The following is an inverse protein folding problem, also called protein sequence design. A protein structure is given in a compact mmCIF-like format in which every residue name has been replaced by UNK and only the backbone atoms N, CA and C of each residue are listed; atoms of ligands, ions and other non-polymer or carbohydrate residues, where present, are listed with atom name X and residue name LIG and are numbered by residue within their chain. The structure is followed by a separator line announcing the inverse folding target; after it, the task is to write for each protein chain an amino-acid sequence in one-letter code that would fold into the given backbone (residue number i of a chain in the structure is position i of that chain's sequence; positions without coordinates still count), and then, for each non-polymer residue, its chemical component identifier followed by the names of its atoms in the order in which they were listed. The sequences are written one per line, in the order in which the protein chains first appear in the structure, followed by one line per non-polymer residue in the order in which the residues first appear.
data_IF_787827174175
#
_entry.id   IF_787827174175
#
_cell.length_a   1.000
_cell.length_b   1.000
_cell.length_c   1.000
_cell.angle_alpha   90.00
_cell.angle_beta   90.00
_cell.angle_gamma   90.00
#
_symmetry.space_group_name_H-M   'P 1'
#
loop_
_entity.id
_entity.type
_entity.pdbx_description
1 polymer ?
#
# COMPACT_ATOMS: atom_id res chain seq x y z
N UNK A 1 16.92 20.56 -12.78
CA UNK A 1 18.82 20.04 -12.78
C UNK A 1 19.17 18.45 -13.46
N UNK A 2 19.25 18.10 -14.54
CA UNK A 2 18.91 16.70 -15.00
C UNK A 2 19.61 15.46 -13.99
N UNK A 3 20.56 15.78 -13.15
CA UNK A 3 21.12 15.41 -12.01
C UNK A 3 20.01 15.08 -10.28
N UNK A 4 19.46 15.79 -10.85
CA UNK A 4 18.61 16.24 -9.49
C UNK A 4 16.99 15.65 -9.78
N UNK A 5 16.94 15.72 -11.01
CA UNK A 5 15.83 15.06 -11.39
C UNK A 5 15.62 13.77 -11.34
N UNK A 6 17.21 12.96 -12.22
CA UNK A 6 17.88 11.44 -11.81
C UNK A 6 17.28 11.16 -10.46
N UNK A 7 17.78 11.64 -9.64
CA UNK A 7 17.66 11.32 -8.08
C UNK A 7 16.14 10.90 -7.23
N UNK A 8 15.60 11.88 -7.67
CA UNK A 8 14.27 12.00 -7.29
C UNK A 8 13.47 10.97 -8.12
N UNK A 9 13.76 10.58 -9.14
CA UNK A 9 13.17 9.30 -10.15
C UNK A 9 13.66 8.03 -9.36
N UNK A 10 15.12 8.17 -8.83
CA UNK A 10 15.36 6.68 -7.83
C UNK A 10 15.20 6.92 -6.93
N UNK A 11 14.67 7.44 -6.17
CA UNK A 11 14.74 7.77 -5.09
C UNK A 11 12.98 7.34 -4.76
N UNK A 12 12.33 7.81 -5.93
CA UNK A 12 10.76 7.02 -6.17
C UNK A 12 10.52 5.68 -6.43
N UNK A 13 11.50 5.07 -7.23
CA UNK A 13 11.77 3.40 -7.66
C UNK A 13 12.18 2.90 -6.45
N UNK A 14 12.99 3.42 -5.94
CA UNK A 14 13.50 2.79 -4.27
C UNK A 14 12.15 2.22 -3.46
N UNK A 15 11.65 3.64 -2.96
CA UNK A 15 10.46 4.02 -2.45
C UNK A 15 9.67 2.46 -3.16
N UNK A 16 9.38 2.74 -4.43
CA UNK A 16 8.25 1.93 -4.79
C UNK A 16 8.75 0.47 -4.64
N UNK A 17 10.02 0.12 -4.86
CA UNK A 17 10.39 -1.22 -4.63
C UNK A 17 9.95 -1.97 -3.10
N UNK A 18 10.46 -1.01 -2.06
CA UNK A 18 10.25 -1.73 -1.03
C UNK A 18 8.84 -1.57 -0.80
N UNK A 19 7.75 -0.86 -0.76
CA UNK A 19 6.43 -1.16 -0.43
C UNK A 19 5.71 -2.03 -0.99
N UNK A 20 5.90 -1.89 -2.72
CA UNK A 20 5.27 -3.10 -3.51
C UNK A 20 5.47 -4.01 -3.77
N UNK A 21 6.90 -4.51 -3.20
CA UNK A 21 7.82 -5.39 -3.21
C UNK A 21 7.61 -6.35 -1.94
N UNK A 22 7.68 -5.50 -0.67
CA UNK A 22 7.44 -5.84 0.69
C UNK A 22 5.97 -6.33 0.73
N UNK A 23 5.03 -5.64 0.16
CA UNK A 23 4.23 -5.90 0.50
C UNK A 23 3.36 -7.28 -0.49
N UNK A 24 3.62 -7.26 -1.38
CA UNK A 24 4.17 -8.93 -2.67
C UNK A 24 4.39 -9.84 -1.96
N UNK A 25 5.67 -9.67 -1.17
CA UNK A 25 6.34 -10.48 -0.59
C UNK A 25 5.66 -11.16 0.65
N UNK A 26 4.95 -10.03 1.26
CA UNK A 26 4.21 -10.70 3.00
C UNK A 26 3.34 -11.31 2.33
N UNK A 27 2.16 -10.97 1.24
CA UNK A 27 1.02 -11.66 0.44
C UNK A 27 0.97 -13.17 0.04
N UNK A 28 2.24 -13.30 -0.60
CA UNK A 28 2.70 -14.21 -1.40
C UNK A 28 3.23 -15.42 -0.95
N UNK A 29 4.30 -14.80 -0.20
CA UNK A 29 5.12 -15.75 0.38
C UNK A 29 5.14 -15.54 2.02
N UNK A 30 4.98 -14.50 2.77
CA UNK A 30 4.72 -14.83 4.22
C UNK A 30 3.41 -15.28 4.81
N UNK A 31 2.11 -14.92 3.77
CA UNK A 31 1.05 -15.40 4.17
C UNK A 31 0.65 -16.66 4.02
N UNK A 32 1.41 -17.31 3.02
CA UNK A 32 1.13 -19.18 2.85
C UNK A 32 1.84 -19.74 3.73
N UNK A 33 3.26 -19.03 4.08
CA UNK A 33 4.32 -19.72 5.35
C UNK A 33 3.70 -19.90 6.47
N UNK A 34 3.18 -18.79 6.84
CA UNK A 34 2.22 -18.87 8.19
C UNK A 34 1.06 -20.11 8.20
N UNK A 35 0.57 -20.94 7.06
CA UNK A 35 -0.30 -22.02 7.88
C UNK A 35 0.72 -22.95 8.13
N UNK A 36 2.42 -23.16 8.43
CA UNK A 36 3.08 -23.93 8.68
C UNK A 36 3.21 -23.63 10.06
N UNK A 37 3.24 -22.73 10.38
CA UNK A 37 3.61 -22.14 12.08
C UNK A 37 2.70 -22.18 13.30
N UNK A 38 0.95 -22.27 12.49
CA UNK A 38 -0.05 -22.52 13.26
C UNK A 38 -1.28 -22.59 13.13
N UNK A 39 -2.55 -23.57 13.42
CA UNK A 39 -3.23 -23.94 12.56
C UNK A 39 -4.36 -22.71 12.93
N UNK A 40 -4.51 -21.92 13.48
CA UNK A 40 -5.65 -21.02 14.15
C UNK A 40 -5.31 -19.46 13.04
N UNK A 41 -6.37 -19.18 12.98
CA UNK A 41 -6.41 -18.12 12.60
C UNK A 41 -5.86 -16.91 12.95
N UNK A 42 -6.40 -17.01 14.21
CA UNK A 42 -5.70 -16.09 15.43
C UNK A 42 -3.95 -16.28 15.65
N UNK A 43 -3.24 -17.56 15.63
CA UNK A 43 -1.91 -17.55 15.76
C UNK A 43 -1.20 -17.17 14.44
N UNK A 44 -1.90 -17.04 13.22
CA UNK A 44 -1.30 -16.90 12.06
C UNK A 44 -1.34 -15.23 11.96
N UNK A 45 -2.06 -14.55 12.06
CA UNK A 45 -2.54 -13.22 12.16
C UNK A 45 -2.08 -12.29 13.51
N UNK A 46 -1.86 -12.84 14.25
CA UNK A 46 -0.91 -12.21 15.67
C UNK A 46 0.89 -12.26 15.15
N UNK A 47 0.99 -13.33 14.33
CA UNK A 47 2.38 -12.99 13.77
C UNK A 47 2.40 -12.05 12.50
N UNK A 48 1.26 -11.89 11.47
CA UNK A 48 1.63 -11.18 10.68
C UNK A 48 1.71 -9.92 11.34
N UNK A 49 0.70 -9.79 12.21
CA UNK A 49 0.30 -7.87 12.58
C UNK A 49 2.17 -7.55 13.48
N UNK A 50 2.72 -8.80 13.88
CA UNK A 50 3.86 -8.18 14.34
C UNK A 50 5.02 -7.88 13.60
N UNK A 51 4.87 -8.85 12.34
CA UNK A 51 5.97 -8.65 11.24
C UNK A 51 5.65 -7.70 10.56
N UNK A 52 3.97 -7.27 10.12
CA UNK A 52 3.37 -5.67 9.68
C UNK A 52 4.06 -4.61 10.22
N UNK A 53 3.94 -4.69 11.96
CA UNK A 53 4.67 -3.05 12.54
C UNK A 53 6.14 -3.33 12.51
N UNK A 54 7.26 -4.53 11.82
CA UNK A 54 8.24 -4.00 11.78
C UNK A 54 8.59 -3.63 10.22
N UNK A 55 7.67 -3.93 9.58
CA UNK A 55 7.59 -3.77 7.78
C UNK A 55 7.76 -2.62 8.16
N UNK A 56 5.93 -1.67 9.02
CA UNK A 56 5.85 0.03 8.88
C UNK A 56 6.57 0.59 9.17
N UNK A 57 7.71 -0.15 10.05
CA UNK A 57 8.72 0.94 10.16
C UNK A 57 9.62 1.66 8.62
N UNK A 58 9.49 1.09 7.82
CA UNK A 58 10.54 1.34 6.84
C UNK A 58 9.15 1.35 5.50
N UNK A 59 8.04 0.72 5.54
CA UNK A 59 7.10 1.06 4.69
C UNK A 59 6.58 2.47 4.43
N UNK A 60 6.02 2.35 5.60
CA UNK A 60 5.34 4.13 5.82
C UNK A 60 6.64 5.03 5.53
N UNK A 61 8.07 5.46 5.65
CA UNK A 61 9.05 6.29 5.24
C UNK A 61 8.54 6.25 3.47
N UNK A 62 8.40 5.40 3.14
CA UNK A 62 8.78 4.96 1.52
C UNK A 62 7.52 5.42 1.11
N UNK A 63 6.50 4.86 1.58
CA UNK A 63 4.93 5.87 0.98
C UNK A 63 5.00 7.18 0.88
N UNK A 64 5.80 7.87 2.32
CA UNK A 64 5.83 9.67 1.64
C UNK A 64 6.52 9.80 0.87
N UNK A 65 7.76 9.04 0.75
CA UNK A 65 8.65 9.75 -0.46
C UNK A 65 8.10 9.38 -1.27
N UNK A 66 6.98 8.14 -2.02
CA UNK A 66 6.83 8.31 -3.09
C UNK A 66 5.63 8.57 -2.91
N UNK A 67 4.87 9.55 -2.52
CA UNK A 67 4.08 10.68 -2.34
C UNK A 67 4.70 11.76 -2.80
N UNK A 68 5.67 12.52 -2.16
CA UNK A 68 6.28 13.77 -2.76
C UNK A 68 6.80 13.80 -3.78
N UNK A 69 8.05 12.34 -4.43
CA UNK A 69 8.48 12.29 -5.43
C UNK A 69 7.50 12.54 -6.70
N UNK A 70 6.48 11.31 -6.21
CA UNK A 70 5.31 11.29 -7.40
C UNK A 70 4.78 12.88 -7.71
N UNK A 71 4.53 13.63 -6.33
CA UNK A 71 3.77 15.00 -6.88
C UNK A 71 4.55 15.58 -7.82
N UNK A 72 5.97 15.69 -7.15
CA UNK A 72 7.05 16.02 -8.03
C UNK A 72 7.07 16.10 -9.25
N UNK A 73 6.92 14.51 -10.12
CA UNK A 73 7.30 13.93 -11.03
C UNK A 73 5.80 14.25 -11.68
N UNK A 74 4.95 14.76 -11.34
CA UNK A 74 3.75 15.47 -11.64
C UNK A 74 3.43 16.56 -12.11
N UNK A 75 4.39 17.58 -11.47
CA UNK A 75 4.44 18.86 -11.69
C UNK A 75 3.71 19.43 -13.31
N UNK A 76 4.59 19.33 -14.12
CA UNK A 76 4.07 20.08 -15.27
C UNK A 76 2.49 19.96 -15.70
N UNK A 77 1.84 18.98 -15.07
CA UNK A 77 0.18 18.81 -15.65
C UNK A 77 -0.69 20.05 -14.35
N UNK A 78 0.06 19.93 -13.08
CA UNK A 78 -0.84 20.70 -12.16
C UNK A 78 -0.43 22.26 -12.75
N UNK A 79 0.71 22.80 -13.61
CA UNK A 79 0.64 23.53 -14.22
C UNK A 79 -0.19 23.99 -15.45
N UNK A 80 -0.49 22.89 -16.43
CA UNK A 80 -1.11 22.95 -17.29
C UNK A 80 -2.49 21.92 -17.35
N UNK A 81 -3.38 22.14 -16.47
CA UNK A 81 -4.98 21.84 -16.05
C UNK A 81 -4.97 21.26 -17.73
N UNK A 82 -5.15 22.16 -18.55
CA UNK A 82 -5.76 21.62 -19.92
C UNK A 82 -5.39 20.15 -20.64
N UNK A 83 -4.13 20.09 -20.12
CA UNK A 83 -3.65 18.52 -20.52
C UNK A 83 -3.93 17.57 -19.87
N UNK A 84 -4.63 17.30 -18.61
CA UNK A 84 -5.72 16.53 -17.33
C UNK A 84 -6.33 15.20 -18.72
N UNK A 85 -7.05 16.34 -19.42
CA UNK A 85 -8.47 15.43 -19.50
C UNK A 85 -7.97 15.39 -21.63
N UNK A 86 -7.44 16.52 -22.15
CA UNK A 86 -7.43 16.30 -23.51
C UNK A 86 -6.03 14.97 -23.99
N UNK A 87 -4.98 14.90 -23.15
CA UNK A 87 -3.98 13.54 -23.18
C UNK A 87 -3.99 12.47 -23.19
N UNK A 88 -4.05 11.42 -23.41
CA UNK A 88 -4.00 9.65 -23.39
C UNK A 88 -2.71 9.90 -21.52
N UNK A 89 -1.83 10.24 -21.79
CA UNK A 89 -0.77 10.91 -20.73
C UNK A 89 -1.78 11.10 -19.21
N UNK A 90 -2.35 12.49 -19.47
CA UNK A 90 -3.10 13.10 -18.29
C UNK A 90 -4.17 12.23 -17.75
N UNK A 91 -4.90 10.98 -18.32
CA UNK A 91 -5.85 10.46 -18.21
C UNK A 91 -5.59 9.23 -17.43
N UNK A 92 -4.33 8.64 -17.71
CA UNK A 92 -3.42 7.75 -17.46
C UNK A 92 -2.53 7.90 -15.63
N UNK A 93 -2.35 9.55 -15.58
CA UNK A 93 -2.46 10.31 -14.68
C UNK A 93 -2.84 10.34 -13.50
N UNK A 94 -3.99 10.84 -14.11
CA UNK A 94 -5.59 10.72 -13.24
C UNK A 94 -5.83 9.37 -12.89
N UNK A 95 -5.53 8.31 -13.60
CA UNK A 95 -6.16 7.43 -12.38
C UNK A 95 -5.33 6.77 -11.50
N UNK A 96 -4.04 7.02 -12.06
CA UNK A 96 -3.09 6.28 -11.29
C UNK A 96 -3.04 7.53 -9.69
N UNK A 97 -3.43 8.54 -9.96
CA UNK A 97 -3.68 9.55 -8.68
C UNK A 97 -4.74 9.09 -8.03
N UNK A 98 -6.01 8.85 -8.73
CA UNK A 98 -7.22 7.85 -7.94
C UNK A 98 -6.79 6.71 -7.09
N UNK A 99 -6.04 5.78 -7.87
CA UNK A 99 -5.52 4.67 -7.40
C UNK A 99 -4.88 4.75 -5.64
N UNK A 100 -3.84 5.69 -6.02
CA UNK A 100 -3.15 6.32 -4.96
C UNK A 100 -3.86 6.91 -3.84
N UNK A 101 -5.08 7.45 -3.96
CA UNK A 101 -5.87 7.93 -3.35
C UNK A 101 -6.73 6.65 -2.49
N UNK A 102 -6.99 5.61 -3.33
CA UNK A 102 -7.67 4.57 -2.74
C UNK A 102 -6.56 3.91 -2.14
N UNK A 103 -5.18 3.50 -2.27
CA UNK A 103 -4.40 2.30 -1.26
C UNK A 103 -4.44 3.66 -0.26
N UNK A 104 -4.42 5.09 0.02
CA UNK A 104 -4.00 5.59 1.09
C UNK A 104 -5.30 5.21 2.11
N UNK A 105 -6.67 5.20 1.36
CA UNK A 105 -7.84 4.90 2.42
C UNK A 105 -7.69 3.66 2.83
N UNK A 106 -7.41 2.61 1.72
CA UNK A 106 -7.43 1.51 2.14
C UNK A 106 -6.55 0.64 3.22
N UNK A 107 -5.19 1.25 3.38
CA UNK A 107 -3.71 1.30 4.19
C UNK A 107 -4.27 1.79 5.38
N UNK A 108 -4.51 3.48 5.37
CA UNK A 108 -5.19 3.51 6.45
C UNK A 108 -6.07 3.02 7.82
N UNK A 109 -7.05 2.43 6.33
CA UNK A 109 -8.40 1.70 7.46
C UNK A 109 -7.91 0.36 7.57
N UNK A 110 -6.78 -0.52 7.18
CA UNK A 110 -5.95 -1.72 7.37
C UNK A 110 -5.42 -1.91 8.84
N UNK A 111 -4.52 -0.60 8.96
CA UNK A 111 -3.88 -0.02 9.87
C UNK A 111 -4.92 0.22 11.19
N UNK A 112 -5.63 0.57 11.01
CA UNK A 112 -6.77 1.19 12.24
C UNK A 112 -7.81 -0.11 12.61
N UNK A 113 -7.73 -1.07 11.75
CA UNK A 113 -8.55 -2.26 12.16
C UNK A 113 -7.42 -3.52 12.88
N UNK A 114 -5.92 -3.05 12.30
CA UNK A 114 -5.11 -3.81 13.12
C UNK A 114 -4.89 -3.39 14.79
N UNK A 115 -4.92 -2.01 14.71
CA UNK A 115 -4.58 -1.37 15.93
C UNK A 115 -6.30 -2.11 16.64
N UNK A 116 -7.22 -1.60 16.40
CA UNK A 116 -8.77 -1.68 17.25
C UNK A 116 -8.56 -3.32 17.29
N UNK A 117 -7.86 -4.21 16.70
CA UNK A 117 -8.20 -5.93 17.10
C UNK A 117 -7.12 -6.16 17.91
N UNK A 118 -5.84 -5.08 18.23
CA UNK A 118 -4.53 -5.48 19.73
C UNK A 118 -5.56 -5.17 20.70
N UNK A 119 -6.18 -4.25 20.99
CA UNK A 119 -6.89 -3.61 21.64
C UNK A 119 -7.60 -4.69 22.51
N UNK A 120 -8.74 -4.86 21.31
CA UNK A 120 -10.04 -5.79 21.91
C UNK A 120 -9.09 -7.10 22.51
N UNK A 121 -8.22 -7.83 22.20
CA UNK A 121 -7.39 -8.61 22.35
C UNK A 121 -6.56 -8.43 24.08
N UNK A 122 -6.63 -7.26 24.27
CA UNK A 122 -6.24 -6.75 25.50
C UNK A 122 -6.98 -6.58 26.42
N UNK A 123 -8.20 -6.19 26.23
CA UNK A 123 -9.36 -6.20 27.20
C UNK A 123 -10.26 -7.11 26.62
N UNK A 124 -9.41 -8.60 27.11
CA UNK A 124 -10.20 -9.58 27.03
C UNK A 124 -11.37 -10.57 27.69
N UNK A 125 -12.19 -9.98 27.84
CA UNK A 125 -13.69 -9.87 29.09
C UNK A 125 -14.83 -10.04 27.95
N UNK A 126 -15.08 -9.33 27.17
CA UNK A 126 -16.59 -8.40 26.97
C UNK A 126 -17.02 -8.81 25.18
N UNK A 127 -15.69 -9.49 24.26
CA UNK A 127 -16.72 -9.64 23.00
C UNK A 127 -16.88 -10.67 22.30
N UNK A 128 -18.05 -10.18 21.33
CA UNK A 128 -18.20 -11.89 20.90
C UNK A 128 -17.30 -12.46 20.03
N UNK A 129 -17.39 -13.48 19.87
CA UNK A 129 -15.85 -14.68 19.05
C UNK A 129 -16.76 -14.12 17.51
N UNK A 130 -17.69 -14.07 17.26
CA UNK A 130 -18.00 -13.13 15.61
C UNK A 130 -17.42 -12.35 15.19
N UNK A 131 -17.84 -11.46 16.32
CA UNK A 131 -17.16 -9.90 15.70
C UNK A 131 -15.74 -9.89 15.32
N UNK A 132 -14.45 -10.58 16.32
CA UNK A 132 -13.82 -10.83 16.11
C UNK A 132 -13.01 -11.21 14.43
N UNK A 133 -13.42 -12.70 14.58
CA UNK A 133 -13.91 -13.70 13.06
C UNK A 133 -13.82 -12.08 12.03
N UNK A 134 -15.11 -11.31 12.36
CA UNK A 134 -15.47 -10.77 10.80
C UNK A 134 -14.69 -9.29 10.95
N UNK A 135 -13.59 -9.18 11.74
CA UNK A 135 -12.53 -7.98 11.86
C UNK A 135 -11.66 -8.61 11.15
N UNK A 136 -10.99 -10.11 11.39
CA UNK A 136 -9.45 -10.38 10.91
C UNK A 136 -9.82 -10.41 9.29
N UNK A 137 -11.33 -11.03 9.27
CA UNK A 137 -11.27 -11.62 7.34
C UNK A 137 -11.13 -9.79 6.97
N UNK A 138 -11.75 -9.14 7.44
CA UNK A 138 -11.59 -7.65 7.01
C UNK A 138 -10.27 -7.22 7.05
N UNK A 139 -8.92 -7.43 7.61
CA UNK A 139 -8.02 -7.16 7.84
C UNK A 139 -7.32 -8.04 6.76
N UNK A 140 -7.18 -8.90 6.44
CA UNK A 140 -6.98 -9.77 5.29
C UNK A 140 -7.37 -9.51 3.95
N UNK A 141 -8.85 -9.43 3.97
CA UNK A 141 -9.01 -8.67 2.56
C UNK A 141 -8.83 -7.42 2.45
N UNK A 142 -8.45 -6.58 3.38
CA UNK A 142 -7.54 -5.20 3.37
C UNK A 142 -6.15 -5.34 2.58
N UNK A 143 -5.35 -6.19 3.56
CA UNK A 143 -3.89 -6.10 2.98
C UNK A 143 -3.74 -7.05 1.83
N UNK A 144 -4.87 -7.85 1.16
CA UNK A 144 -4.48 -8.27 -0.44
C UNK A 144 -5.17 -6.79 -1.60
N UNK A 145 -6.47 -6.23 -0.62
CA UNK A 145 -6.95 -5.43 -1.61
C UNK A 145 -5.28 -3.85 -1.93
N UNK A 146 -4.81 -3.83 -1.01
CA UNK A 146 -3.79 -2.55 -0.84
C UNK A 146 -3.07 -3.35 -1.64
N UNK A 147 -2.61 -4.57 -1.67
CA UNK A 147 -1.44 -5.61 -3.06
C UNK A 147 -1.91 -4.88 -4.40
N UNK A 148 -3.36 -5.60 -4.36
CA UNK A 148 -3.78 -4.99 -6.03
C UNK A 148 -3.28 -4.21 -6.36
N UNK A 149 -4.09 -2.79 -5.77
CA UNK A 149 -4.22 -1.69 -6.29
C UNK A 149 -2.49 -0.97 -6.46
N UNK A 150 -1.60 -1.85 -5.31
CA UNK A 150 -0.03 -0.90 -5.70
C UNK A 150 0.53 -1.66 -6.85
N UNK A 151 0.03 -2.81 -7.02
CA UNK A 151 0.60 -3.44 -8.82
C UNK A 151 0.38 -2.67 -9.55
N UNK A 152 -1.49 -2.43 -9.41
CA UNK A 152 -1.97 -1.52 -10.10
C UNK A 152 -1.51 0.32 -10.82
N UNK A 153 -0.82 0.46 -9.74
CA UNK A 153 -0.43 1.52 -9.41
C UNK A 153 1.33 1.70 -10.14
N UNK A 154 1.82 0.36 -10.44
CA UNK A 154 3.24 0.51 -11.01
C UNK A 154 3.06 0.01 -12.49
N UNK A 155 2.15 -0.27 -12.83
CA UNK A 155 1.53 -0.65 -14.15
C UNK A 155 1.12 0.79 -14.68
N UNK A 156 0.31 1.31 -14.18
CA UNK A 156 0.20 3.00 -14.70
C UNK A 156 1.41 3.64 -14.64
N UNK A 157 2.85 3.55 -13.65
CA UNK A 157 3.81 4.19 -13.69
C UNK A 157 4.58 3.65 -15.29
N UNK A 158 4.18 2.67 -15.32
CA UNK A 158 5.31 1.76 -16.45
C UNK A 158 4.13 2.27 -17.76
N UNK A 159 3.20 2.82 -17.86
CA UNK A 159 2.60 3.30 -18.61
C UNK A 159 3.02 4.69 -19.48
N UNK A 160 2.89 5.25 -18.16
CA UNK A 160 3.35 6.90 -18.30
C UNK A 160 4.67 7.00 -18.67
N UNK A 161 5.50 5.96 -18.44
CA UNK A 161 6.99 5.84 -19.41
C UNK A 161 7.41 5.28 -19.95
N UNK A 162 6.41 4.59 -20.86
CA UNK A 162 6.30 4.39 -22.12
C UNK A 162 5.85 5.19 -22.92
N UNK A 163 5.40 6.23 -22.66
CA UNK A 163 4.89 7.68 -23.40
C UNK A 163 3.72 7.08 -24.64
N UNK A 164 2.77 5.76 -23.85
CA UNK A 164 1.33 5.79 -24.14
C UNK A 164 0.51 6.87 -23.26
#
# INVERSE_FOLDING_TARGET
MPIADALIMWAHLVAASIWVGGSIFIGIVFAPLLKTMSDTVEGRLSIMIRVGRKFNKIAIPSLIILIITGIYNSSNLLINPSLILSTTYGQILVIKVILVIILLVTFAIHVRLIRVEIEKKIESKQFSEELVQKIRSKIIALGRITVIVSIAILLMAALLHSGV
#
